data_IF_902617436866
#
_entry.id   IF_902617436866
#
_cell.length_a   1.000
_cell.length_b   1.000
_cell.length_c   1.000
_cell.angle_alpha   90.00
_cell.angle_beta   90.00
_cell.angle_gamma   90.00
#
_symmetry.space_group_name_H-M   'P 1'
#
loop_
_entity.id
_entity.type
_entity.pdbx_description
1 polymer ?
#
# COMPACT_ATOMS: atom_id res chain seq x y z
N UNK A 1 -6.49 -20.13 40.02
CA UNK A 1 -6.79 -19.77 38.60
C UNK A 1 -6.50 -18.86 38.41
N UNK A 2 -6.00 -18.52 37.75
CA UNK A 2 -4.51 -17.13 37.47
C UNK A 2 -5.27 -16.03 36.83
N UNK A 3 -5.57 -14.51 37.73
CA UNK A 3 -6.07 -13.51 37.31
C UNK A 3 -5.43 -13.03 36.17
N UNK A 4 -4.24 -13.69 35.95
CA UNK A 4 -3.33 -13.24 34.74
C UNK A 4 -3.59 -14.06 33.08
N UNK A 5 -4.46 -15.36 33.20
CA UNK A 5 -4.67 -15.89 32.18
C UNK A 5 -5.96 -14.92 31.57
N UNK A 6 -6.75 -14.46 32.34
CA UNK A 6 -7.95 -13.66 32.42
C UNK A 6 -8.00 -12.34 31.74
N UNK A 7 -6.65 -12.06 32.03
CA UNK A 7 -6.15 -10.39 31.49
C UNK A 7 -5.27 -10.34 30.27
N UNK A 8 -5.07 -11.59 29.83
CA UNK A 8 -4.33 -11.86 28.49
C UNK A 8 -5.43 -12.42 27.59
N UNK A 9 -6.66 -13.33 28.13
CA UNK A 9 -7.43 -13.31 27.44
C UNK A 9 -8.41 -12.36 26.41
N UNK A 10 -8.61 -10.97 27.86
CA UNK A 10 -9.29 -10.46 27.61
C UNK A 10 -8.37 -9.35 26.35
N UNK A 11 -7.29 -9.13 26.89
CA UNK A 11 -6.62 -7.72 26.01
C UNK A 11 -6.57 -8.55 24.22
N UNK A 12 -6.20 -10.10 24.06
CA UNK A 12 -6.48 -10.72 22.59
C UNK A 12 -8.05 -10.88 22.23
N UNK A 13 -9.08 -10.62 22.86
CA UNK A 13 -10.46 -10.19 22.51
C UNK A 13 -10.50 -8.84 22.52
N UNK A 14 -10.33 -7.72 22.60
CA UNK A 14 -10.13 -6.40 22.89
C UNK A 14 -9.53 -6.15 21.08
N UNK A 15 -8.32 -6.49 21.17
CA UNK A 15 -7.47 -6.60 19.63
C UNK A 15 -8.24 -6.83 18.88
N UNK A 16 -8.81 -8.31 18.58
CA UNK A 16 -9.90 -9.09 17.64
C UNK A 16 -11.29 -8.32 17.19
N UNK A 17 -11.76 -7.89 18.60
CA UNK A 17 -12.94 -6.56 18.37
C UNK A 17 -11.94 -5.23 17.21
N UNK A 18 -11.36 -4.58 17.80
CA UNK A 18 -10.71 -3.30 17.43
C UNK A 18 -10.70 -3.76 16.13
N UNK A 19 -9.82 -4.85 15.47
CA UNK A 19 -9.92 -4.70 14.12
C UNK A 19 -10.95 -5.59 12.88
N UNK A 20 -12.17 -5.90 14.11
CA UNK A 20 -13.38 -6.36 13.37
C UNK A 20 -14.04 -5.03 12.70
N UNK A 21 -14.30 -4.05 14.03
CA UNK A 21 -14.83 -2.73 13.41
C UNK A 21 -13.63 -2.16 12.49
N UNK A 22 -12.29 -2.24 12.48
CA UNK A 22 -11.86 -0.88 11.75
C UNK A 22 -12.46 -1.83 10.21
N UNK A 23 -12.02 -3.05 10.05
CA UNK A 23 -12.18 -3.74 8.75
C UNK A 23 -14.10 -3.54 8.09
N UNK A 24 -14.88 -3.38 9.31
CA UNK A 24 -16.15 -2.84 9.02
C UNK A 24 -16.27 -1.62 8.66
N UNK A 25 -15.87 -0.93 9.46
CA UNK A 25 -15.53 0.70 8.73
C UNK A 25 -14.87 0.96 7.31
N UNK A 26 -13.83 0.38 6.88
CA UNK A 26 -12.96 0.50 5.71
C UNK A 26 -13.67 -0.18 4.68
N UNK A 27 -15.07 -1.29 4.90
CA UNK A 27 -15.69 -1.73 4.12
C UNK A 27 -16.93 -0.94 3.73
N UNK A 28 -17.50 -0.18 5.02
CA UNK A 28 -18.59 0.75 4.93
C UNK A 28 -18.71 1.91 4.30
N UNK A 29 -17.18 2.52 4.66
CA UNK A 29 -16.58 3.57 4.74
C UNK A 29 -15.45 4.17 3.92
N UNK A 30 -15.60 4.46 2.94
CA UNK A 30 -14.69 4.82 1.89
C UNK A 30 -13.70 5.91 1.57
N UNK A 31 -13.85 6.60 2.54
CA UNK A 31 -13.33 8.33 2.91
C UNK A 31 -11.90 8.46 3.00
N UNK A 32 -11.07 6.97 3.14
CA UNK A 32 -9.36 7.44 2.99
C UNK A 32 -9.07 6.33 1.93
N UNK A 33 -10.08 6.38 0.65
CA UNK A 33 -9.93 6.68 -0.55
C UNK A 33 -9.90 8.11 -0.93
N UNK A 34 -10.63 8.77 -0.35
CA UNK A 34 -10.51 10.15 -1.06
C UNK A 34 -9.37 11.16 -1.46
N UNK A 35 -8.46 11.58 -0.39
CA UNK A 35 -7.44 12.01 -0.40
C UNK A 35 -6.06 11.44 -1.35
N UNK A 36 -6.19 9.99 -1.39
CA UNK A 36 -5.18 9.21 -2.20
C UNK A 36 -6.01 9.50 -3.87
N UNK A 37 -7.17 9.25 -4.09
CA UNK A 37 -7.97 9.81 -5.32
C UNK A 37 -7.87 11.03 -5.61
N UNK A 38 -8.04 12.80 -4.77
CA UNK A 38 -7.71 13.76 -4.70
C UNK A 38 -6.10 14.47 -5.36
N UNK A 39 -5.25 13.24 -4.99
CA UNK A 39 -3.58 13.58 -5.43
C UNK A 39 -3.70 12.79 -6.80
N UNK A 40 -4.05 11.84 -6.68
CA UNK A 40 -4.31 11.44 -8.32
C UNK A 40 -4.55 12.00 -9.47
N UNK A 41 -5.54 12.36 -9.37
CA UNK A 41 -6.62 13.22 -10.36
C UNK A 41 -5.18 14.88 -10.72
N UNK A 42 -4.51 14.95 -9.67
CA UNK A 42 -3.76 16.53 -9.82
C UNK A 42 -2.37 15.78 -10.37
N UNK A 43 -1.91 14.37 -10.46
CA UNK A 43 -0.70 13.90 -10.68
C UNK A 43 -0.95 12.75 -11.92
N UNK A 44 -1.42 12.70 -12.09
CA UNK A 44 -1.51 10.78 -12.63
C UNK A 44 -0.64 10.63 -14.02
N UNK A 45 -0.38 11.59 -14.86
CA UNK A 45 0.31 11.59 -16.06
C UNK A 45 1.46 11.63 -15.70
N UNK A 46 2.06 12.03 -14.74
CA UNK A 46 3.39 12.42 -14.71
C UNK A 46 4.28 11.23 -13.62
N UNK A 47 3.51 10.22 -13.35
CA UNK A 47 4.27 9.15 -12.21
C UNK A 47 5.03 8.56 -12.89
N UNK A 48 6.37 8.51 -12.08
CA UNK A 48 7.41 7.79 -12.64
C UNK A 48 7.57 6.67 -11.35
N UNK A 49 7.38 5.37 -11.17
CA UNK A 49 7.41 4.40 -10.25
C UNK A 49 8.75 3.99 -9.82
N UNK A 50 9.50 3.53 -10.93
CA UNK A 50 10.40 2.55 -10.52
C UNK A 50 12.14 3.85 -10.22
N UNK A 51 11.64 5.62 -9.97
CA UNK A 51 12.69 6.29 -9.95
C UNK A 51 11.56 7.32 -9.30
N UNK A 52 10.73 7.55 -8.35
CA UNK A 52 9.65 7.95 -7.66
C UNK A 52 9.92 9.40 -7.98
N UNK A 53 9.42 10.44 -8.62
CA UNK A 53 9.84 11.97 -8.21
C UNK A 53 8.96 12.32 -7.68
N UNK A 54 8.88 13.78 -7.11
CA UNK A 54 8.41 14.93 -5.88
C UNK A 54 7.07 14.08 -5.96
N UNK A 55 6.34 14.65 -7.37
CA UNK A 55 5.20 14.35 -7.57
C UNK A 55 4.35 12.94 -6.89
N UNK A 56 4.94 11.54 -7.64
CA UNK A 56 5.31 10.46 -7.04
C UNK A 56 5.37 9.99 -5.91
N UNK A 57 6.47 10.63 -5.12
CA UNK A 57 6.76 10.45 -3.89
C UNK A 57 5.22 10.84 -2.90
N UNK A 58 4.81 12.34 -3.31
CA UNK A 58 3.81 12.68 -2.42
C UNK A 58 2.51 11.84 -2.40
N UNK A 59 1.97 11.16 -3.86
CA UNK A 59 0.84 10.07 -3.80
C UNK A 59 1.38 9.12 -3.15
N UNK A 60 2.45 8.34 -3.11
CA UNK A 60 2.65 7.27 -2.00
C UNK A 60 2.95 7.31 -0.74
N UNK A 61 3.36 9.12 -0.54
CA UNK A 61 3.42 9.38 0.96
C UNK A 61 1.37 9.32 1.56
N UNK A 62 1.00 9.90 0.49
CA UNK A 62 -0.79 9.44 0.97
C UNK A 62 -1.13 8.00 1.22
N UNK A 63 -0.64 7.42 0.39
CA UNK A 63 -0.97 6.13 0.22
C UNK A 63 -0.90 5.42 1.91
N UNK A 64 0.34 5.69 1.93
CA UNK A 64 0.92 4.95 3.32
C UNK A 64 0.27 6.00 4.69
N UNK A 65 0.43 7.09 4.42
CA UNK A 65 -0.76 7.74 5.36
C UNK A 65 -1.72 7.36 5.68
N UNK A 66 -2.48 6.92 4.84
CA UNK A 66 -4.27 6.69 5.24
C UNK A 66 -3.72 5.31 5.72
N UNK A 67 -2.92 4.51 5.38
CA UNK A 67 -2.43 3.07 5.92
C UNK A 67 -2.25 2.89 7.13
N UNK A 68 -1.75 4.10 7.70
CA UNK A 68 -0.90 4.23 9.14
C UNK A 68 -1.84 5.21 10.46
N UNK A 69 -2.56 6.27 9.26
CA UNK A 69 -3.62 6.74 10.32
C UNK A 69 -5.29 6.71 10.33
N UNK A 70 -5.70 6.44 9.58
CA UNK A 70 -7.05 6.41 9.38
C UNK A 70 -7.85 5.25 9.48
N UNK A 71 -7.11 4.17 10.37
CA UNK A 71 -7.58 2.96 11.06
C UNK A 71 -7.38 3.15 12.55
N UNK A 72 -7.80 2.64 13.18
CA UNK A 72 -7.77 2.70 14.64
C UNK A 72 -6.27 1.91 14.51
N UNK A 73 -6.06 0.51 14.00
CA UNK A 73 -4.82 -0.18 14.41
C UNK A 73 -4.37 0.15 12.96
N UNK A 74 -3.28 0.44 12.66
CA UNK A 74 -2.45 0.10 10.99
C UNK A 74 -2.87 -0.66 10.23
N UNK A 75 -3.52 -0.86 9.08
CA UNK A 75 -3.46 -1.64 7.78
C UNK A 75 -3.05 -1.65 6.65
N UNK A 76 -2.37 -2.66 6.39
CA UNK A 76 -2.25 -3.11 4.68
C UNK A 76 -3.44 -2.27 3.85
N UNK A 77 -2.66 -1.34 2.78
CA UNK A 77 -3.24 -0.58 1.11
C UNK A 77 -2.89 -1.16 0.61
N UNK A 78 -3.68 -1.66 -0.33
CA UNK A 78 -3.17 -2.19 -1.44
C UNK A 78 -3.99 -0.77 -2.73
N UNK A 79 -3.15 -0.84 -3.58
CA UNK A 79 -3.17 0.08 -4.99
C UNK A 79 -2.57 -0.18 -6.36
N UNK A 80 -3.75 -0.93 -7.39
CA UNK A 80 -3.41 -0.83 -8.40
C UNK A 80 -3.79 0.19 -9.67
N UNK A 81 -2.96 0.48 -10.38
CA UNK A 81 -3.13 1.12 -11.57
C UNK A 81 -3.00 0.92 -12.69
N UNK A 82 -3.96 0.65 -13.24
CA UNK A 82 -4.09 0.16 -14.40
C UNK A 82 -3.41 0.60 -15.76
N UNK A 83 -3.69 0.30 -17.09
CA UNK A 83 -3.18 1.05 -18.24
C UNK A 83 -3.49 2.15 -19.10
N UNK A 84 -5.15 2.33 -18.26
CA UNK A 84 -6.27 2.98 -18.31
C UNK A 84 -5.56 4.34 -17.16
N UNK A 85 -5.02 4.35 -16.50
CA UNK A 85 -4.71 5.21 -15.30
C UNK A 85 -5.89 5.05 -14.20
N UNK A 86 -6.97 4.07 -14.79
CA UNK A 86 -7.69 3.46 -12.97
C UNK A 86 -7.19 3.29 -12.03
N UNK A 87 -7.65 3.51 -10.86
CA UNK A 87 -7.14 3.45 -9.54
C UNK A 87 -8.17 2.31 -8.81
N UNK A 88 -7.73 0.79 -8.09
CA UNK A 88 -8.36 -0.04 -7.92
C UNK A 88 -7.86 0.01 -6.63
N UNK A 89 -8.47 0.36 -5.34
CA UNK A 89 -8.09 0.12 -3.86
C UNK A 89 -8.34 -0.60 -2.85
N UNK A 90 -8.00 -1.57 -2.12
CA UNK A 90 -8.30 -2.24 -1.35
C UNK A 90 -7.57 -2.21 0.21
N UNK A 91 -8.01 -2.74 1.05
CA UNK A 91 -7.49 -2.39 2.92
C UNK A 91 -7.85 -4.23 3.22
N UNK A 92 -6.72 -4.62 3.55
CA UNK A 92 -6.73 -6.01 4.69
C UNK A 92 -6.52 -5.66 6.27
N UNK A 93 -5.63 -7.12 6.74
CA UNK A 93 -5.06 -6.71 7.22
C UNK A 93 -4.05 -6.04 7.93
N UNK A 94 -3.50 -5.97 9.78
CA UNK A 94 -2.51 -5.56 9.40
C UNK A 94 -1.13 -5.73 9.08
N UNK A 95 -1.06 -7.38 8.39
CA UNK A 95 -0.04 -8.05 7.79
C UNK A 95 -0.23 -9.02 6.57
N UNK A 96 -1.37 -8.38 5.72
CA UNK A 96 -2.34 -8.87 4.69
C UNK A 96 -3.22 -8.11 3.76
N UNK A 97 -3.26 -8.26 2.63
CA UNK A 97 -4.19 -7.33 1.98
C UNK A 97 -4.33 -8.49 0.70
N UNK A 98 -5.54 -8.11 0.35
CA UNK A 98 -5.75 -9.13 -1.21
C UNK A 98 -7.42 -8.30 -1.90
N UNK A 99 -7.03 -8.63 -3.01
CA UNK A 99 -8.54 -8.66 -3.69
C UNK A 99 -9.10 -9.44 -4.22
N UNK A 100 -9.39 -10.77 -3.68
CA UNK A 100 -9.73 -11.84 -3.74
C UNK A 100 -11.05 -12.08 -3.38
N UNK A 101 -11.86 -10.88 -2.53
CA UNK A 101 -12.90 -11.05 -2.15
C UNK A 101 -13.61 -9.71 -1.54
N UNK A 102 -12.85 -8.56 -2.61
CA UNK A 102 -13.55 -7.57 -2.88
C UNK A 102 -14.50 -7.25 -4.30
N UNK A 103 -15.93 -6.83 -4.52
CA UNK A 103 -15.95 -6.52 -5.48
C UNK A 103 -15.77 -4.74 -5.81
N UNK A 104 -14.73 -4.80 -6.78
CA UNK A 104 -14.01 -3.63 -7.10
C UNK A 104 -14.91 -2.93 -7.67
N UNK A 105 -15.17 -1.95 -6.53
CA UNK A 105 -15.58 -0.65 -6.98
C UNK A 105 -14.74 0.27 -7.50
N UNK A 106 -14.33 0.46 -8.67
CA UNK A 106 -13.40 1.54 -9.02
C UNK A 106 -14.81 2.76 -8.72
N UNK A 107 -14.16 3.32 -8.23
CA UNK A 107 -14.71 4.53 -7.83
C UNK A 107 -16.01 5.42 -8.46
N UNK A 108 -16.85 4.74 -8.09
CA UNK A 108 -18.34 4.61 -8.83
C UNK A 108 -18.39 4.29 -10.28
N UNK A 109 -17.54 3.55 -11.15
CA UNK A 109 -17.59 2.98 -11.96
C UNK A 109 -17.29 1.42 -12.19
N UNK A 110 -18.55 0.53 -12.42
CA UNK A 110 -18.06 -1.05 -12.70
C UNK A 110 -17.12 -1.02 -13.61
N UNK A 111 -15.94 -0.67 -14.09
CA UNK A 111 -15.21 -0.71 -14.85
C UNK A 111 -14.42 -1.98 -14.82
N UNK A 112 -13.91 -3.05 -15.72
CA UNK A 112 -12.97 -4.37 -15.22
C UNK A 112 -11.54 -4.01 -15.47
N UNK A 113 -10.62 -3.81 -14.50
CA UNK A 113 -9.43 -3.41 -14.68
C UNK A 113 -8.64 -3.97 -16.14
N UNK A 114 -7.69 -3.12 -16.86
CA UNK A 114 -7.72 -3.01 -17.91
C UNK A 114 -5.90 -3.40 -17.55
N UNK A 115 -5.61 -4.62 -18.67
CA UNK A 115 -4.07 -5.05 -18.77
C UNK A 115 -3.26 -4.29 -19.64
N UNK A 116 -1.85 -3.89 -19.73
CA UNK A 116 -1.10 -4.26 -18.13
C UNK A 116 -1.12 -3.52 -16.60
N UNK A 117 -1.05 -3.99 -15.93
CA UNK A 117 -1.40 -3.05 -14.55
C UNK A 117 0.38 -2.06 -14.60
N UNK A 118 0.14 -1.01 -14.47
CA UNK A 118 1.63 0.10 -15.06
C UNK A 118 2.03 -0.39 -13.30
N UNK A 119 1.62 -0.37 -12.49
CA UNK A 119 1.72 -0.52 -10.94
C UNK A 119 0.66 -1.17 -9.85
N UNK A 120 1.69 -2.02 -8.96
CA UNK A 120 1.01 -2.76 -8.16
C UNK A 120 1.63 -2.08 -6.61
N UNK A 121 0.65 -1.36 -5.70
CA UNK A 121 1.68 -0.53 -4.55
C UNK A 121 0.69 -1.25 -3.45
N UNK A 122 1.64 -1.65 -2.21
CA UNK A 122 0.97 -2.19 -0.99
C UNK A 122 1.99 -1.36 0.28
N UNK A 123 1.33 -1.39 1.28
CA UNK A 123 1.69 -0.81 2.32
C UNK A 123 1.86 -2.05 3.28
N UNK A 124 3.27 -2.22 4.20
CA UNK A 124 3.51 -2.52 5.16
C UNK A 124 3.80 -1.34 6.49
N UNK A 125 2.41 -1.23 7.09
CA UNK A 125 2.31 -0.35 8.02
C UNK A 125 3.07 -0.66 9.68
N UNK A 126 3.96 -0.14 10.14
CA UNK A 126 4.61 0.19 11.16
C UNK A 126 5.89 -0.95 10.56
N UNK A 127 6.23 -1.50 9.78
CA UNK A 127 7.20 -2.51 9.01
C UNK A 127 8.24 -1.90 8.21
N UNK A 128 9.34 -1.90 7.77
CA UNK A 128 10.00 -1.42 6.50
C UNK A 128 9.76 -2.00 5.44
N UNK A 129 9.86 -1.41 4.29
CA UNK A 129 10.03 -1.74 2.99
C UNK A 129 10.18 -3.00 2.80
N UNK A 130 9.96 -3.99 2.23
CA UNK A 130 10.32 -5.43 2.06
C UNK A 130 9.25 -6.08 0.62
N UNK A 131 9.93 -6.85 -0.36
CA UNK A 131 8.54 -7.71 -0.74
C UNK A 131 8.52 -8.75 0.29
N UNK A 132 8.29 -9.80 0.52
CA UNK A 132 7.76 -10.71 1.40
C UNK A 132 8.06 -12.17 0.05
N UNK A 133 7.50 -13.05 0.58
CA UNK A 133 7.39 -14.52 0.15
C UNK A 133 6.05 -14.17 -0.67
N UNK A 134 5.47 -13.74 -0.13
CA UNK A 134 3.74 -13.59 -1.30
C UNK A 134 4.02 -12.92 -1.96
N UNK A 135 4.32 -11.51 -2.11
CA UNK A 135 4.49 -10.12 -2.55
C UNK A 135 5.27 -10.61 -3.99
N UNK A 136 6.29 -11.75 -3.75
CA UNK A 136 7.17 -12.16 -4.79
C UNK A 136 6.35 -13.34 -5.74
N UNK A 137 5.27 -14.05 -4.94
CA UNK A 137 4.63 -14.63 -5.69
C UNK A 137 3.61 -14.30 -6.51
N UNK A 138 3.00 -13.24 -5.94
CA UNK A 138 2.41 -12.18 -6.81
C UNK A 138 2.67 -11.15 -7.89
N UNK A 139 3.79 -10.95 -7.67
CA UNK A 139 4.82 -10.10 -8.58
C UNK A 139 4.61 -11.40 -10.10
N UNK A 140 5.16 -12.47 -9.42
CA UNK A 140 5.28 -14.05 -10.24
C UNK A 140 4.21 -14.36 -11.40
N UNK A 141 3.35 -14.41 -10.66
CA UNK A 141 2.23 -14.81 -11.47
C UNK A 141 1.13 -13.48 -11.93
N UNK A 142 2.01 -12.57 -12.04
CA UNK A 142 1.42 -11.70 -12.76
C UNK A 142 2.52 -11.09 -13.86
N UNK A 143 3.27 -11.95 -13.95
CA UNK A 143 4.92 -12.11 -15.52
C UNK A 143 3.70 -11.54 -16.57
N UNK A 144 4.57 -10.62 -16.86
CA UNK A 144 4.00 -10.18 -18.56
C UNK A 144 2.50 -8.97 -18.16
N UNK A 145 2.11 -9.34 -17.40
CA UNK A 145 0.75 -8.12 -17.27
C UNK A 145 1.28 -7.03 -15.72
N UNK A 146 2.16 -6.97 -15.22
CA UNK A 146 2.55 -5.89 -14.24
C UNK A 146 4.00 -5.90 -14.81
N UNK A 147 4.04 -4.13 -14.89
CA UNK A 147 5.30 -3.05 -15.17
C UNK A 147 5.93 -3.15 -14.04
N UNK A 148 5.47 -2.40 -12.82
CA UNK A 148 6.55 -2.51 -11.79
C UNK A 148 5.09 -2.70 -10.50
N UNK A 149 5.73 -2.61 -9.40
CA UNK A 149 5.66 -3.09 -8.45
C UNK A 149 6.25 -2.04 -6.93
N UNK A 150 5.56 -1.77 -6.06
CA UNK A 150 5.82 -0.92 -5.02
C UNK A 150 5.49 -1.22 -3.52
N UNK A 151 6.36 -1.26 -2.71
CA UNK A 151 6.08 -1.48 -1.17
C UNK A 151 6.30 -0.21 -0.76
N UNK A 152 5.31 0.27 0.07
CA UNK A 152 5.86 1.35 0.82
C UNK A 152 6.15 1.33 2.17
N UNK A 153 7.54 1.16 3.39
CA UNK A 153 7.18 0.97 4.66
C UNK A 153 7.42 2.50 5.49
N UNK A 154 8.09 2.25 6.67
CA UNK A 154 7.90 3.41 7.56
C UNK A 154 9.49 4.07 7.29
N UNK A 155 9.18 5.04 6.36
CA UNK A 155 10.49 5.57 5.69
C UNK A 155 11.01 5.18 4.79
N UNK A 156 10.68 4.16 4.18
CA UNK A 156 11.23 3.51 2.99
C UNK A 156 10.25 2.89 1.86
N UNK A 157 10.58 3.28 0.51
CA UNK A 157 10.15 2.80 -0.66
C UNK A 157 10.67 1.62 -1.19
N UNK A 158 10.34 0.83 -1.64
CA UNK A 158 10.98 -0.60 -2.32
C UNK A 158 10.54 -0.63 -3.84
N UNK A 159 11.02 -0.04 -5.41
CA UNK A 159 10.65 -0.04 -6.05
C UNK A 159 10.95 -1.14 -6.67
N UNK A 160 9.89 -1.89 -7.74
CA UNK A 160 10.67 -3.21 -8.44
C UNK A 160 9.88 -3.15 -10.03
N UNK A 161 11.26 -2.75 -10.86
CA UNK A 161 10.48 -2.98 -12.62
C UNK A 161 10.55 -4.43 -12.84
N UNK A 162 9.54 -4.67 -13.19
CA UNK A 162 9.49 -6.18 -13.94
C UNK A 162 10.17 -6.50 -15.52
N UNK A 163 10.15 -5.72 -16.04
CA UNK A 163 10.73 -5.58 -17.54
C UNK A 163 12.39 -6.14 -17.15
N UNK A 164 13.13 -4.87 -16.46
CA UNK A 164 14.37 -5.28 -16.27
C UNK A 164 14.93 -6.31 -14.83
N UNK A 165 13.92 -6.37 -13.96
CA UNK A 165 14.17 -7.33 -13.50
C UNK A 165 15.19 -6.64 -12.06
N UNK A 166 14.79 -5.12 -12.24
CA UNK A 166 15.71 -3.95 -11.33
C UNK A 166 14.89 -3.73 -9.51
N UNK A 167 15.30 -4.66 -8.85
CA UNK A 167 14.65 -3.25 -7.40
C UNK A 167 15.19 -1.82 -7.58
N UNK A 168 15.10 -1.27 -6.43
CA UNK A 168 15.33 0.16 -6.00
C UNK A 168 14.76 0.43 -4.54
N UNK A 169 15.93 0.14 -3.32
CA UNK A 169 15.35 0.92 -2.25
C UNK A 169 15.24 2.39 -2.64
N UNK A 170 14.68 2.75 -1.28
CA UNK A 170 15.13 4.41 -1.49
C UNK A 170 14.52 4.67 0.06
N UNK A 171 15.47 4.75 1.01
CA UNK A 171 15.52 5.37 2.05
C UNK A 171 15.33 6.74 2.49
N UNK A 172 13.84 7.58 3.14
CA UNK A 172 13.88 9.11 3.27
C UNK A 172 14.84 9.54 4.86
N UNK A 173 15.45 9.58 4.59
CA UNK A 173 16.38 10.56 5.67
C UNK A 173 16.42 11.98 5.71
N UNK A 174 15.52 12.08 7.10
CA UNK A 174 15.47 13.69 7.72
C UNK A 174 16.46 14.39 7.64
N UNK A 175 17.28 15.26 6.87
CA UNK A 175 18.25 16.17 7.51
C UNK A 175 18.26 17.06 8.18
N UNK A 176 18.81 17.65 8.92
CA UNK A 176 18.61 18.97 9.51
C UNK A 176 18.36 20.24 8.78
N UNK A 177 18.18 19.87 7.75
CA UNK A 177 18.31 21.07 6.84
C UNK A 177 17.19 21.30 5.92
N UNK A 178 16.25 19.68 5.90
CA UNK A 178 14.67 19.57 5.37
C UNK A 178 15.43 18.67 4.21
N UNK A 179 16.39 18.54 3.73
CA UNK A 179 16.64 17.94 2.87
C UNK A 179 16.64 16.50 2.78
N UNK A 180 16.05 15.80 1.41
CA UNK A 180 16.13 14.03 1.51
C UNK A 180 17.23 13.78 0.98
N UNK A 181 17.64 12.96 1.39
CA UNK A 181 19.06 11.95 0.66
C UNK A 181 18.17 10.90 0.53
N UNK A 182 18.07 9.89 -1.11
CA UNK A 182 18.17 9.08 -1.42
C UNK A 182 19.55 8.47 -1.40
N UNK A 183 19.48 7.23 -0.59
CA UNK A 183 20.28 6.44 -0.61
C UNK A 183 20.32 4.96 -1.80
N UNK A 184 20.44 5.06 -2.79
CA UNK A 184 20.19 3.63 -3.43
C UNK A 184 21.27 2.14 -2.93
N UNK A 185 20.29 1.88 -2.58
CA UNK A 185 20.84 -0.16 -2.34
C UNK A 185 20.86 -0.66 -3.03
N UNK A 186 22.17 -1.18 -3.80
CA UNK A 186 21.46 -2.00 -4.79
C UNK A 186 21.76 -3.73 -4.34
N UNK A 187 20.78 -4.57 -4.19
CA UNK A 187 21.15 -5.52 -4.22
C UNK A 187 21.07 -7.03 -5.22
#
# INVERSE_FOLDING_TARGET
>A
MNKMSENIKTIENMEYLQGEESMEKAITDNEWKKPIKDLWEMCSDSMVWVYPDFGTEAFLSEIYKQSTTYFDIGREIQVIVDSNNNLFMSVGSPGFVSFANQEDELYGTKEPMRLPIKCWIHTHPNFNAYFSGTDWKTVDSWHGDLESAIVLGKSEIWAYDCATEIGKHIQFIKTSSGRRTVTDGEE
#
